data_IF_547098732046
#
_entry.id   IF_547098732046
#
_cell.length_a   1.000
_cell.length_b   1.000
_cell.length_c   1.000
_cell.angle_alpha   90.00
_cell.angle_beta   90.00
_cell.angle_gamma   90.00
#
_symmetry.space_group_name_H-M   'P 1'
#
loop_
_entity.id
_entity.type
_entity.pdbx_description
1 polymer ?
#
# COMPACT_ATOMS: atom_id res chain seq x y z
N UNK A 1 -13.63 12.49 8.92
CA UNK A 1 -14.19 10.91 9.05
C UNK A 1 -12.95 10.22 8.37
N UNK A 2 -13.12 9.04 8.57
CA UNK A 2 -11.81 8.38 8.14
C UNK A 2 -12.53 7.35 6.88
N UNK A 3 -11.76 6.98 6.03
CA UNK A 3 -12.28 6.48 4.65
C UNK A 3 -11.91 4.98 4.58
N UNK A 4 -12.48 4.17 4.54
CA UNK A 4 -11.59 2.41 4.46
C UNK A 4 -11.66 2.04 2.70
N UNK A 5 -10.91 1.91 1.76
CA UNK A 5 -10.61 1.29 0.22
C UNK A 5 -10.38 -0.11 0.39
N UNK A 6 -11.26 -0.90 0.21
CA UNK A 6 -10.18 -2.00 -0.36
C UNK A 6 -10.00 -2.11 -1.18
N UNK A 7 -8.43 -3.28 -1.41
CA UNK A 7 -7.98 -3.32 -2.19
C UNK A 7 -8.40 -3.83 -3.43
N UNK A 8 -8.77 -4.85 -2.74
CA UNK A 8 -9.32 -6.83 -3.37
C UNK A 8 -8.59 -7.52 -3.48
N UNK A 9 -8.46 -8.51 -3.93
CA UNK A 9 -7.82 -9.43 -4.45
C UNK A 9 -6.73 -9.61 -4.71
N UNK A 10 -7.57 -9.22 -6.48
CA UNK A 10 -6.24 -8.90 -8.05
C UNK A 10 -5.42 -7.74 -7.71
N UNK A 11 -4.34 -7.42 -7.80
CA UNK A 11 -3.64 -6.23 -8.40
C UNK A 11 -2.59 -6.35 -9.41
N UNK A 12 -3.12 -7.24 -10.38
CA UNK A 12 -2.23 -7.88 -11.69
C UNK A 12 -2.30 -6.50 -12.43
N UNK A 13 -1.69 -6.67 -13.21
CA UNK A 13 -1.39 -5.74 -14.02
C UNK A 13 -2.22 -5.26 -15.73
N UNK A 14 -3.08 -6.07 -15.44
CA UNK A 14 -4.10 -5.73 -15.98
C UNK A 14 -5.21 -5.42 -15.68
N UNK A 15 -5.16 -5.07 -14.29
CA UNK A 15 -5.80 -3.65 -12.81
C UNK A 15 -5.36 -2.60 -13.13
N UNK A 16 -4.11 -2.51 -13.51
CA UNK A 16 -2.95 -1.42 -12.46
C UNK A 16 -4.03 -0.36 -13.15
N UNK A 17 -4.70 -0.21 -14.21
CA UNK A 17 -5.19 1.10 -14.53
C UNK A 17 -6.44 1.37 -14.01
N UNK A 18 -7.08 0.33 -13.83
CA UNK A 18 -8.15 0.34 -12.53
C UNK A 18 -8.09 0.89 -11.83
N UNK A 19 -6.86 0.42 -11.17
CA UNK A 19 -6.98 0.84 -9.43
C UNK A 19 -6.71 2.26 -9.24
N UNK A 20 -5.49 2.63 -10.59
CA UNK A 20 -4.69 3.85 -10.66
C UNK A 20 -7.01 5.04 -10.72
N UNK A 21 -7.72 4.59 -11.52
CA UNK A 21 -8.96 5.18 -11.47
C UNK A 21 -9.42 5.03 -10.77
N UNK A 22 -9.60 4.09 -9.44
CA UNK A 22 -10.48 3.94 -8.00
C UNK A 22 -10.32 4.93 -7.38
N UNK A 23 -8.47 4.94 -7.02
CA UNK A 23 -7.88 5.64 -6.11
C UNK A 23 -7.98 6.79 -6.57
N UNK A 24 -7.67 7.83 -7.77
CA UNK A 24 -7.70 9.17 -8.02
C UNK A 24 -9.00 9.57 -7.54
N UNK A 25 -10.33 8.67 -7.31
CA UNK A 25 -11.38 9.59 -6.62
C UNK A 25 -11.51 9.50 -5.51
N UNK A 26 -10.32 9.17 -4.88
CA UNK A 26 -10.11 8.96 -3.24
C UNK A 26 -8.40 10.55 -2.95
N UNK A 27 -7.81 11.12 -4.16
CA UNK A 27 -6.80 11.91 -3.80
C UNK A 27 -7.43 13.21 -2.80
N UNK A 28 -7.83 13.50 -3.14
CA UNK A 28 -8.76 14.75 -2.04
C UNK A 28 -9.12 14.08 -0.91
N UNK A 29 -9.66 12.93 -0.90
CA UNK A 29 -10.32 12.42 0.19
C UNK A 29 -10.17 12.29 1.95
N UNK A 30 -10.64 12.38 2.86
CA UNK A 30 -10.61 12.92 3.91
C UNK A 30 -9.21 13.01 4.30
N UNK A 31 -8.77 13.46 5.62
CA UNK A 31 -7.20 13.41 5.89
C UNK A 31 -6.67 12.19 6.28
N UNK A 32 -7.40 11.02 6.72
CA UNK A 32 -6.88 10.10 6.58
C UNK A 32 -7.47 9.05 6.02
N UNK A 33 -6.76 8.47 4.94
CA UNK A 33 -7.58 7.42 4.31
C UNK A 33 -6.71 5.86 4.58
N UNK A 34 -8.07 5.13 4.66
CA UNK A 34 -7.38 3.66 4.78
C UNK A 34 -7.53 2.98 3.78
N UNK A 35 -6.38 2.22 3.17
CA UNK A 35 -6.76 1.33 2.19
C UNK A 35 -6.43 -0.04 2.62
N UNK A 36 -7.17 -1.08 2.39
CA UNK A 36 -7.48 -2.46 3.09
C UNK A 36 -6.89 -2.95 2.33
N UNK A 37 -5.77 -4.23 2.52
CA UNK A 37 -4.79 -4.92 1.85
C UNK A 37 -4.56 -6.30 2.31
N UNK A 38 -5.95 -6.14 2.99
CA UNK A 38 -5.70 -8.10 3.67
C UNK A 38 -6.10 -9.01 2.92
N UNK A 39 -6.87 -8.49 1.57
CA UNK A 39 -7.42 -10.18 0.80
C UNK A 39 -6.41 -9.79 -0.50
N UNK A 40 -5.11 -9.38 -0.55
CA UNK A 40 -4.28 -9.21 -2.00
C UNK A 40 -3.88 -10.98 -1.99
N UNK A 41 -3.83 -11.08 -3.44
CA UNK A 41 -3.42 -12.26 -3.55
C UNK A 41 -2.32 -12.47 -4.48
N UNK A 42 -2.64 -11.28 -5.85
CA UNK A 42 -2.13 -11.21 -6.58
C UNK A 42 -1.55 -9.46 -6.98
N UNK A 43 -0.09 -9.52 -6.90
CA UNK A 43 -0.08 -8.07 -7.29
C UNK A 43 1.57 -7.98 -7.65
N UNK A 44 0.95 -6.88 -8.95
CA UNK A 44 2.43 -6.64 -10.02
C UNK A 44 3.14 -5.16 -9.74
N UNK A 45 4.58 -5.04 -9.88
CA UNK A 45 4.89 -3.73 -9.50
C UNK A 45 4.61 -2.99 -9.95
N UNK A 46 3.42 -2.87 -11.39
CA UNK A 46 2.50 -1.42 -11.58
C UNK A 46 1.64 -1.13 -10.88
N UNK A 47 1.19 -2.25 -10.40
CA UNK A 47 -0.02 -1.84 -9.27
C UNK A 47 0.60 -0.93 -7.84
N UNK A 48 2.09 -1.53 -7.46
CA UNK A 48 2.60 -1.14 -6.54
C UNK A 48 2.97 0.25 -6.71
N UNK A 49 3.35 0.94 -8.19
CA UNK A 49 3.90 2.35 -8.49
C UNK A 49 2.77 2.59 -8.44
N UNK A 50 1.49 2.20 -8.91
CA UNK A 50 0.23 3.09 -8.53
C UNK A 50 0.40 3.46 -7.03
N UNK A 51 0.24 2.83 -5.85
CA UNK A 51 0.01 2.63 -4.85
C UNK A 51 1.47 3.97 -4.51
N UNK A 52 2.46 4.01 -4.68
CA UNK A 52 3.39 4.67 -4.05
C UNK A 52 3.11 5.71 -4.46
N UNK A 53 3.11 6.48 -5.83
CA UNK A 53 2.22 7.33 -6.15
C UNK A 53 1.51 7.86 -6.08
N UNK A 54 0.24 7.49 -5.46
CA UNK A 54 -1.29 7.78 -5.24
C UNK A 54 -0.46 8.34 -3.31
N UNK A 55 0.06 7.80 -2.65
CA UNK A 55 0.49 7.90 -1.43
C UNK A 55 1.14 9.08 -1.72
N UNK A 56 2.51 9.39 -2.18
CA UNK A 56 3.24 10.34 -2.35
C UNK A 56 2.41 11.33 -2.61
N UNK A 57 1.45 11.55 -3.81
CA UNK A 57 0.46 12.84 -4.19
C UNK A 57 -0.65 13.21 -2.70
N UNK A 58 -0.60 11.91 -1.70
CA UNK A 58 -1.76 13.21 -1.08
C UNK A 58 -0.91 13.52 0.44
N UNK A 59 0.70 12.56 0.32
CA UNK A 59 1.38 13.28 1.17
C UNK A 59 1.76 14.61 0.91
N UNK A 60 2.40 15.11 0.09
CA UNK A 60 2.40 16.54 -0.36
C UNK A 60 1.41 17.12 -0.75
N UNK A 61 -0.06 16.71 -0.30
CA UNK A 61 -1.09 17.77 -0.41
C UNK A 61 -1.64 17.90 1.67
N UNK A 62 -0.33 17.37 2.55
CA UNK A 62 -0.81 17.24 3.65
C UNK A 62 -2.05 16.10 4.34
N UNK A 63 -1.67 15.20 3.54
CA UNK A 63 -2.70 14.24 4.04
C UNK A 63 -2.01 12.88 4.24
N UNK A 64 -2.68 12.07 4.91
CA UNK A 64 -2.18 10.40 5.01
C UNK A 64 -2.61 9.78 4.41
N UNK A 65 -2.08 8.65 4.26
CA UNK A 65 -2.78 7.59 3.85
C UNK A 65 -2.29 6.39 4.21
N UNK A 66 -2.95 5.35 5.17
CA UNK A 66 -2.92 3.93 5.87
C UNK A 66 -3.25 2.82 5.08
N UNK A 67 -2.34 1.89 5.22
CA UNK A 67 -2.53 0.81 5.26
C UNK A 67 -3.43 -0.21 6.15
N UNK A 68 -4.15 -0.74 6.29
CA UNK A 68 -4.38 -1.89 7.47
C UNK A 68 -4.97 -3.22 6.85
N UNK A 69 -4.80 -4.24 7.52
CA UNK A 69 -4.68 -5.53 7.78
C UNK A 69 -3.53 -6.45 6.23
N UNK A 70 -2.72 -5.22 6.08
CA UNK A 70 -1.86 -5.74 5.32
C UNK A 70 -1.59 -7.18 5.32
N UNK A 71 -1.66 -8.26 3.87
CA UNK A 71 -1.64 -9.67 4.34
C UNK A 71 0.36 -9.91 3.75
N UNK A 72 0.32 -10.83 4.33
CA UNK A 72 2.01 -11.27 3.81
C UNK A 72 1.95 -11.21 2.32
N UNK A 73 1.63 -11.39 1.33
CA UNK A 73 1.47 -11.60 0.33
C UNK A 73 1.62 -9.65 -0.52
N UNK A 74 1.33 -8.53 0.37
CA UNK A 74 1.24 -7.28 -0.28
C UNK A 74 2.29 -6.55 0.45
N UNK A 75 3.24 -7.70 2.05
CA UNK A 75 4.16 -6.91 2.40
C UNK A 75 4.97 -7.35 2.04
N UNK A 76 4.88 -8.68 1.83
CA UNK A 76 6.31 -9.24 0.75
C UNK A 76 6.62 -8.79 -0.86
N UNK A 77 5.34 -7.77 -1.34
CA UNK A 77 5.75 -7.50 -2.71
C UNK A 77 6.49 -5.94 -2.48
N UNK A 78 5.88 -5.27 -1.32
CA UNK A 78 6.59 -4.20 -1.07
C UNK A 78 7.75 -3.96 -0.37
N UNK A 79 8.35 -4.82 0.74
CA UNK A 79 9.75 -5.68 1.03
C UNK A 79 10.65 -5.43 -0.59
N UNK A 80 10.24 -6.55 -1.19
CA UNK A 80 11.13 -6.95 -2.47
C UNK A 80 11.37 -5.99 -3.53
N UNK A 81 10.19 -4.94 -3.51
CA UNK A 81 10.56 -3.78 -4.26
C UNK A 81 11.26 -2.54 -3.50
N UNK A 82 11.30 -2.71 -2.32
CA UNK A 82 12.20 -1.83 -1.77
C UNK A 82 10.91 -0.33 -1.08
N UNK A 83 10.18 -0.08 -1.30
CA UNK A 83 9.01 0.51 -0.93
C UNK A 83 8.16 0.22 0.20
N UNK A 84 8.76 -0.26 1.17
CA UNK A 84 7.67 -0.34 2.77
C UNK A 84 7.52 0.80 2.77
N UNK A 85 8.96 1.54 3.14
CA UNK A 85 8.67 3.07 3.91
C UNK A 85 7.97 4.01 3.07
N UNK A 86 8.37 3.84 1.43
CA UNK A 86 7.55 4.75 0.96
C UNK A 86 5.96 4.79 0.52
N UNK A 87 5.66 3.39 1.39
CA UNK A 87 4.15 2.98 1.37
C UNK A 87 3.56 3.33 2.86
N UNK A 88 4.91 3.75 3.72
CA UNK A 88 4.22 3.94 5.19
C UNK A 88 3.60 2.94 6.13
N UNK A 89 4.56 1.69 5.37
CA UNK A 89 4.57 0.27 6.01
C UNK A 89 5.06 0.03 7.48
N UNK A 90 4.74 -0.68 8.09
CA UNK A 90 6.02 -0.34 9.68
C UNK A 90 7.19 -1.48 9.31
N UNK A 91 7.83 -0.97 9.54
CA UNK A 91 9.44 -1.92 9.58
C UNK A 91 8.79 -3.33 10.45
N UNK A 92 9.13 -4.60 9.98
CA UNK A 92 8.23 -5.57 10.50
C UNK A 92 8.62 -6.02 11.58
N UNK A 93 8.51 -6.07 12.37
CA UNK A 93 8.88 -6.98 13.81
C UNK A 93 10.12 -8.01 13.72
N UNK A 94 9.31 -8.93 12.87
CA UNK A 94 9.50 -9.94 12.71
C UNK A 94 10.76 -9.62 11.78
N UNK A 95 10.77 -8.75 10.67
CA UNK A 95 12.14 -8.36 10.34
C UNK A 95 13.27 -8.06 10.84
N UNK A 96 12.68 -6.72 12.17
CA UNK A 96 14.03 -7.06 12.78
C UNK A 96 13.95 -7.54 13.83
N UNK A 97 13.22 -8.67 14.35
CA UNK A 97 13.69 -10.10 14.87
C UNK A 97 15.13 -10.56 14.15
N UNK A 98 14.17 -11.24 13.23
CA UNK A 98 15.78 -12.11 12.04
C UNK A 98 16.58 -11.43 12.32
N UNK A 99 16.52 -10.51 11.51
CA UNK A 99 17.97 -9.42 11.53
C UNK A 99 18.51 -9.79 12.64
N UNK A 100 17.76 -9.54 13.58
CA UNK A 100 18.76 -9.64 14.36
C UNK A 100 18.69 -10.28 14.83
N UNK A 101 18.66 -10.71 14.29
CA UNK A 101 18.91 -11.87 14.54
C UNK A 101 19.18 -11.93 13.42
N UNK A 102 19.36 -12.12 13.24
CA UNK A 102 20.40 -12.16 12.45
C UNK A 102 20.96 -11.87 12.80
N UNK A 103 20.70 -11.80 13.31
CA UNK A 103 21.87 -11.67 13.02
C UNK A 103 22.10 -11.74 13.97
#
# INVERSE_FOLDING_TARGET
>A
MMSTVPLGEDLGIETSADLKQRLTAFLAADDVLRLDAGEVRRIHTASVQVLCAFVDARRKDGKRTEFEACNATFRDAARLLGVSESLGLPATPDNLKSVENAA
#
